data_IF_554421768713
#
_entry.id   IF_554421768713
#
_cell.length_a   1.000
_cell.length_b   1.000
_cell.length_c   1.000
_cell.angle_alpha   90.00
_cell.angle_beta   90.00
_cell.angle_gamma   90.00
#
_symmetry.space_group_name_H-M   'P 1'
#
loop_
_entity.id
_entity.type
_entity.pdbx_description
1 polymer ?
#
# COMPACT_ATOMS: atom_id res chain seq x y z
N UNK A 1 36.59 37.86 49.10
CA UNK A 1 36.41 36.91 48.06
C UNK A 1 35.86 35.81 48.12
N UNK A 2 34.60 35.91 47.28
CA UNK A 2 33.66 35.01 46.82
C UNK A 2 34.21 34.28 45.61
N UNK A 3 33.70 32.99 46.10
CA UNK A 3 34.27 31.97 45.15
C UNK A 3 33.03 31.53 44.77
N UNK A 4 32.40 32.04 43.54
CA UNK A 4 31.17 31.50 42.50
C UNK A 4 31.10 29.51 42.27
N UNK A 5 30.65 28.93 43.02
CA UNK A 5 30.70 27.30 42.26
C UNK A 5 30.05 27.76 40.97
N UNK A 6 30.00 27.05 40.08
CA UNK A 6 29.42 27.01 38.44
C UNK A 6 28.95 25.62 38.67
N UNK A 7 27.90 25.19 38.37
CA UNK A 7 27.13 23.95 38.81
C UNK A 7 26.89 23.80 37.27
N UNK A 8 27.50 22.89 36.40
CA UNK A 8 27.58 22.51 34.75
C UNK A 8 26.60 21.06 35.37
N UNK A 9 25.34 21.65 34.83
CA UNK A 9 24.60 20.91 34.44
C UNK A 9 24.25 20.05 33.47
N UNK A 10 25.23 18.86 33.53
CA UNK A 10 25.35 17.92 31.99
C UNK A 10 23.67 17.57 31.58
N UNK A 11 22.89 17.63 31.46
CA UNK A 11 21.74 17.02 30.25
C UNK A 11 22.16 16.30 29.56
N UNK A 12 22.27 15.19 29.80
CA UNK A 12 22.78 14.10 28.87
C UNK A 12 21.48 13.98 27.97
N UNK A 13 21.44 13.97 26.70
CA UNK A 13 20.74 13.66 25.75
C UNK A 13 20.68 12.33 25.58
N UNK A 14 20.08 11.42 26.39
CA UNK A 14 19.70 10.04 26.03
C UNK A 14 18.82 10.24 24.79
N UNK A 15 19.64 9.88 23.60
CA UNK A 15 19.23 9.28 22.40
C UNK A 15 18.56 8.21 22.36
N UNK A 16 16.94 8.39 22.76
CA UNK A 16 16.04 6.77 22.23
C UNK A 16 16.21 6.73 21.16
N UNK A 17 17.18 5.95 20.65
CA UNK A 17 17.33 4.78 19.22
C UNK A 17 16.07 4.19 19.15
N UNK A 18 14.85 4.79 18.90
CA UNK A 18 13.85 4.18 18.58
C UNK A 18 13.79 3.07 17.65
N UNK A 19 13.98 1.53 18.13
CA UNK A 19 14.25 0.86 17.38
C UNK A 19 12.81 0.77 16.28
N UNK A 20 12.14 1.33 15.09
CA UNK A 20 11.14 1.12 13.71
C UNK A 20 10.86 0.12 14.46
N UNK A 21 9.17 0.28 15.07
CA UNK A 21 8.44 -0.79 15.27
C UNK A 21 8.04 -1.86 13.85
N UNK A 22 8.02 -3.21 14.30
CA UNK A 22 8.11 -3.70 13.11
C UNK A 22 6.79 -5.02 13.42
N UNK A 23 5.38 -4.83 12.77
CA UNK A 23 4.42 -5.91 13.42
C UNK A 23 4.64 -6.98 11.99
N UNK A 24 4.34 -7.99 12.24
CA UNK A 24 4.15 -9.10 11.82
C UNK A 24 2.28 -10.08 11.68
N UNK A 25 1.64 -9.47 10.19
CA UNK A 25 -0.14 -10.18 10.71
C UNK A 25 0.39 -11.26 9.88
N UNK A 26 -0.48 -12.73 10.42
CA UNK A 26 0.05 -13.33 9.75
C UNK A 26 -1.35 -14.10 8.60
N UNK A 27 -2.59 -13.29 9.40
CA UNK A 27 -3.93 -13.90 8.56
C UNK A 27 -4.68 -12.48 8.47
N UNK A 28 -5.78 -12.54 7.79
CA UNK A 28 -6.64 -11.50 8.16
C UNK A 28 -7.39 -11.38 9.16
N UNK A 29 -7.43 -12.52 10.02
CA UNK A 29 -8.19 -12.03 11.54
C UNK A 29 -7.54 -11.23 12.14
N UNK A 30 -5.63 -11.49 12.54
CA UNK A 30 -4.83 -10.75 13.00
C UNK A 30 -4.54 -9.49 12.32
N UNK A 31 -4.90 -9.31 11.35
CA UNK A 31 -4.58 -7.75 10.69
C UNK A 31 -6.10 -6.73 11.03
N UNK A 32 -7.11 -7.42 11.26
CA UNK A 32 -8.62 -6.78 11.39
C UNK A 32 -8.35 -6.82 13.00
N UNK A 33 -8.08 -7.48 13.90
CA UNK A 33 -8.19 -7.58 15.35
C UNK A 33 -6.32 -6.15 15.64
N UNK A 34 -5.14 -5.77 15.07
CA UNK A 34 -4.27 -5.25 14.86
C UNK A 34 -3.47 -6.14 15.94
N UNK A 35 -3.64 -7.95 15.83
CA UNK A 35 -2.66 -8.55 16.75
C UNK A 35 -1.88 -9.17 16.11
N UNK A 36 -1.03 -8.57 16.19
CA UNK A 36 0.54 -9.38 15.46
C UNK A 36 1.65 -9.66 16.29
N UNK A 37 2.74 -10.45 15.43
CA UNK A 37 4.24 -10.47 16.32
C UNK A 37 4.93 -9.58 15.53
N UNK A 38 5.81 -8.87 16.61
CA UNK A 38 6.69 -7.84 16.74
C UNK A 38 8.03 -8.42 16.46
N UNK A 39 8.48 -7.99 15.50
CA UNK A 39 9.96 -8.38 15.25
C UNK A 39 10.98 -7.26 14.91
N UNK A 40 12.16 -7.60 14.59
CA UNK A 40 12.99 -6.07 14.87
C UNK A 40 14.05 -6.01 13.60
N UNK A 41 14.01 -7.09 12.67
CA UNK A 41 14.84 -7.20 11.66
C UNK A 41 14.69 -7.36 10.06
N UNK A 42 13.23 -7.09 9.62
CA UNK A 42 12.85 -6.20 8.67
C UNK A 42 13.47 -5.26 7.56
N UNK A 43 13.45 -5.49 6.56
CA UNK A 43 14.30 -4.48 5.49
C UNK A 43 13.42 -4.06 4.03
N UNK A 44 12.77 -2.92 3.95
CA UNK A 44 11.97 -2.87 2.96
C UNK A 44 12.65 -1.86 2.09
N UNK A 45 12.69 -2.44 0.76
CA UNK A 45 12.81 -1.94 -0.48
C UNK A 45 11.54 -1.42 -1.19
N UNK A 46 11.96 -0.41 -2.29
CA UNK A 46 11.20 -0.28 -2.93
C UNK A 46 11.50 -0.95 -4.52
N UNK A 47 11.08 -1.70 -4.75
CA UNK A 47 11.51 -2.42 -6.39
C UNK A 47 11.80 -1.63 -7.33
N UNK A 48 12.40 -1.68 -8.46
CA UNK A 48 12.72 -0.87 -9.38
C UNK A 48 11.52 -1.17 -10.94
N UNK A 49 11.18 -0.34 -11.58
CA UNK A 49 9.96 -0.55 -12.42
C UNK A 49 10.54 -1.60 -13.67
N UNK A 50 12.03 -2.11 -13.74
CA UNK A 50 12.09 -3.50 -13.99
C UNK A 50 12.06 -4.36 -13.60
N UNK A 51 12.55 -4.49 -12.62
CA UNK A 51 11.67 -5.44 -11.39
C UNK A 51 10.18 -5.63 -11.46
N UNK A 52 9.58 -4.79 -11.43
CA UNK A 52 8.30 -4.90 -11.44
C UNK A 52 7.65 -5.55 -12.51
N UNK A 53 8.49 -5.40 -14.05
CA UNK A 53 7.88 -5.45 -14.93
C UNK A 53 8.17 -6.96 -15.69
N UNK A 54 9.18 -7.36 -14.76
CA UNK A 54 10.11 -8.74 -15.07
C UNK A 54 9.16 -9.63 -14.41
N UNK A 55 8.44 -9.20 -12.88
CA UNK A 55 7.61 -10.10 -11.83
C UNK A 55 6.53 -9.93 -11.69
N UNK A 56 5.90 -8.86 -12.33
CA UNK A 56 4.93 -8.20 -11.58
C UNK A 56 4.76 -7.93 -10.27
N UNK A 57 3.36 -7.82 -9.66
CA UNK A 57 2.85 -7.86 -8.19
C UNK A 57 3.29 -6.84 -7.62
N UNK A 58 3.85 -6.11 -6.41
CA UNK A 58 3.73 -5.40 -5.34
C UNK A 58 4.58 -4.89 -5.52
N UNK A 59 4.80 -3.67 -5.03
CA UNK A 59 6.03 -2.34 -5.28
C UNK A 59 6.96 -2.54 -4.10
N UNK A 60 6.92 -3.20 -3.14
CA UNK A 60 7.61 -3.33 -1.97
C UNK A 60 8.11 -5.16 -1.89
N UNK A 61 9.95 -5.03 -2.05
CA UNK A 61 10.70 -6.14 -1.05
C UNK A 61 10.34 -6.29 0.14
N UNK A 62 10.38 -7.08 0.77
CA UNK A 62 10.10 -6.79 2.48
C UNK A 62 10.76 -8.33 2.87
N UNK A 63 12.04 -8.48 3.63
CA UNK A 63 12.56 -8.95 4.13
C UNK A 63 13.66 -9.18 5.56
N UNK A 64 13.53 -10.33 5.70
CA UNK A 64 14.09 -10.09 7.43
C UNK A 64 16.07 -10.23 6.75
N UNK A 65 16.63 -9.69 7.67
CA UNK A 65 18.33 -9.41 7.90
C UNK A 65 18.62 -10.59 8.32
N UNK A 66 19.61 -11.49 8.01
CA UNK A 66 20.38 -12.35 8.49
C UNK A 66 19.08 -13.43 8.99
N UNK A 67 18.04 -13.81 8.53
CA UNK A 67 16.92 -14.98 9.05
C UNK A 67 16.45 -15.39 7.61
N UNK A 68 16.76 -16.45 6.82
CA UNK A 68 16.40 -16.74 5.54
C UNK A 68 14.97 -17.53 6.51
N UNK A 69 14.49 -17.95 6.94
CA UNK A 69 13.10 -18.37 7.90
C UNK A 69 12.16 -17.48 7.79
N UNK A 70 12.48 -16.38 8.63
CA UNK A 70 11.69 -15.72 8.64
C UNK A 70 11.44 -14.58 7.11
N UNK A 71 12.29 -14.60 6.36
CA UNK A 71 12.73 -13.92 4.95
C UNK A 71 11.65 -15.35 3.93
N UNK A 72 11.55 -16.53 4.32
CA UNK A 72 10.35 -17.24 3.40
C UNK A 72 9.21 -17.09 4.20
N UNK A 73 9.09 -16.81 5.25
CA UNK A 73 7.57 -16.84 6.35
C UNK A 73 6.86 -15.39 5.68
N UNK A 74 7.50 -14.31 5.78
CA UNK A 74 7.27 -12.78 5.24
C UNK A 74 6.68 -13.21 3.77
N UNK A 75 7.62 -13.63 2.81
CA UNK A 75 7.34 -13.23 1.52
C UNK A 75 6.71 -14.33 0.90
N UNK A 76 6.13 -15.71 1.83
CA UNK A 76 4.67 -16.40 1.22
C UNK A 76 3.58 -16.87 2.25
N UNK A 77 3.53 -16.94 3.48
CA UNK A 77 2.63 -16.96 4.43
C UNK A 77 1.79 -15.31 5.13
N UNK A 78 2.98 -14.41 5.51
CA UNK A 78 2.89 -13.40 6.03
C UNK A 78 1.46 -12.68 5.32
N UNK A 79 0.52 -12.36 5.86
CA UNK A 79 -0.78 -11.27 5.18
C UNK A 79 -0.54 -10.31 5.10
N UNK A 80 -0.05 -9.21 6.02
CA UNK A 80 0.51 -7.70 6.21
C UNK A 80 1.77 -7.60 6.87
N UNK A 81 2.37 -6.70 6.88
CA UNK A 81 3.56 -5.93 7.85
C UNK A 81 3.05 -4.43 7.81
N UNK A 82 3.47 -4.36 9.06
CA UNK A 82 3.48 -2.65 9.71
C UNK A 82 4.56 -2.29 10.07
N UNK A 83 5.38 -1.04 9.75
CA UNK A 83 6.67 -1.25 9.80
C UNK A 83 6.67 0.59 10.23
N UNK A 84 6.16 0.90 11.20
CA UNK A 84 5.97 2.51 12.28
C UNK A 84 4.74 2.79 11.55
N UNK A 85 4.62 3.64 10.74
CA UNK A 85 3.07 4.58 10.91
C UNK A 85 2.63 3.59 9.10
N UNK A 86 3.48 3.51 8.43
CA UNK A 86 3.46 2.46 7.21
C UNK A 86 3.20 1.01 7.21
N UNK A 87 1.90 0.32 6.36
CA UNK A 87 1.51 -0.36 6.10
C UNK A 87 1.64 -0.97 4.85
N UNK A 88 1.76 -2.59 4.64
CA UNK A 88 2.12 -3.12 3.56
C UNK A 88 1.43 -4.81 3.64
N UNK A 89 0.32 -4.69 2.39
CA UNK A 89 -0.09 -5.95 2.42
C UNK A 89 0.59 -6.93 1.56
N UNK A 90 0.64 -7.96 1.87
CA UNK A 90 0.93 -9.28 0.64
C UNK A 90 0.63 -9.22 -0.30
N UNK A 91 0.71 -9.27 -1.42
CA UNK A 91 -0.64 -9.25 -2.64
C UNK A 91 -0.36 -10.73 -3.45
N UNK A 92 0.38 -11.84 -2.70
CA UNK A 92 -0.14 -12.94 -2.94
C UNK A 92 -1.15 -13.57 -2.10
N UNK A 93 -1.78 -12.57 -0.84
CA UNK A 93 -3.25 -13.28 -0.32
C UNK A 93 -3.85 -12.26 -0.67
N UNK A 94 -3.86 -11.20 -1.69
CA UNK A 94 -5.00 -10.27 -2.44
C UNK A 94 -5.30 -10.60 -3.71
N UNK A 95 -6.55 -10.83 -3.74
CA UNK A 95 -7.88 -10.93 -4.70
C UNK A 95 -8.50 -10.17 -4.87
N UNK A 96 -8.84 -9.76 -6.31
CA UNK A 96 -10.02 -8.97 -6.82
C UNK A 96 -10.41 -10.03 -7.82
N UNK A 97 -12.01 -10.42 -7.55
CA UNK A 97 -12.35 -10.86 -8.90
C UNK A 97 -11.62 -12.86 -8.30
N UNK A 98 -11.36 -13.10 -9.96
CA UNK A 98 -10.96 -14.37 -9.39
C UNK A 98 -9.48 -14.22 -10.00
N UNK A 99 -8.80 -12.51 -10.33
CA UNK A 99 -7.05 -12.68 -10.14
C UNK A 99 -6.71 -12.66 -8.92
N UNK A 100 -5.21 -12.66 -8.82
CA UNK A 100 -4.60 -12.27 -7.93
C UNK A 100 -3.54 -11.08 -8.14
N UNK A 101 -3.17 -10.35 -7.27
CA UNK A 101 -2.31 -9.72 -7.64
C UNK A 101 -0.58 -9.73 -7.18
N UNK A 102 -0.79 -11.50 -7.47
CA UNK A 102 0.91 -11.69 -7.73
C UNK A 102 2.08 -11.34 -6.70
N UNK A 103 3.15 -11.40 -6.53
CA UNK A 103 3.85 -11.30 -5.43
C UNK A 103 4.04 -10.06 -4.51
N UNK A 104 5.14 -10.30 -3.57
CA UNK A 104 5.73 -8.71 -3.43
C UNK A 104 4.75 -8.10 -2.20
N UNK A 105 4.98 -7.01 -1.86
CA UNK A 105 4.06 -6.14 -1.13
C UNK A 105 3.31 -5.09 -1.67
N UNK A 106 2.52 -4.28 -1.40
CA UNK A 106 1.45 -3.38 -1.52
C UNK A 106 1.90 -2.26 -0.52
N UNK A 107 1.71 -0.77 -0.95
CA UNK A 107 1.52 -0.12 -0.15
C UNK A 107 -0.19 0.10 0.52
N UNK A 108 -0.12 0.16 1.73
CA UNK A 108 -1.74 -0.05 2.47
C UNK A 108 -1.87 1.08 3.33
N UNK A 109 -3.19 1.44 3.60
CA UNK A 109 -3.49 2.67 4.73
C UNK A 109 -4.98 2.39 5.23
N UNK A 110 -4.73 2.73 6.65
CA UNK A 110 -6.31 2.44 6.98
C UNK A 110 -6.96 3.69 7.12
N UNK A 111 -8.35 4.00 6.82
CA UNK A 111 -8.85 4.97 6.42
C UNK A 111 -10.56 4.88 7.48
N UNK A 112 -10.81 4.97 8.15
CA UNK A 112 -12.05 5.11 8.87
C UNK A 112 -12.45 3.36 9.10
N UNK A 113 -11.83 2.71 9.84
CA UNK A 113 -11.54 1.30 10.15
C UNK A 113 -11.46 0.16 8.84
N UNK A 114 -10.91 0.81 7.18
CA UNK A 114 -10.75 0.19 6.45
C UNK A 114 -9.57 0.04 5.94
N UNK A 115 -9.27 -1.08 5.84
CA UNK A 115 -7.79 -0.78 4.60
C UNK A 115 -7.73 -0.75 3.44
N UNK A 116 -7.05 0.08 2.59
CA UNK A 116 -6.62 0.42 1.15
C UNK A 116 -5.38 0.15 1.06
N UNK A 117 -5.62 -0.03 -0.15
CA UNK A 117 -4.21 -0.81 -0.38
C UNK A 117 -3.98 -0.42 -1.83
N UNK A 118 -2.38 -0.10 -2.47
CA UNK A 118 -2.14 0.73 -4.34
C UNK A 118 -1.51 -0.69 -4.51
N UNK A 119 -2.07 -0.91 -5.67
CA UNK A 119 -1.89 -1.90 -6.82
C UNK A 119 -1.94 -1.75 -7.84
N UNK A 120 -1.48 -2.89 -9.29
CA UNK A 120 -1.73 -2.52 -10.33
C UNK A 120 -2.84 -3.08 -10.29
N UNK A 121 -3.55 -2.48 -11.60
CA UNK A 121 -5.03 -3.35 -11.83
C UNK A 121 -5.17 -4.26 -12.51
N UNK A 122 -5.98 -4.91 -12.26
CA UNK A 122 -7.04 -6.61 -12.44
C UNK A 122 -8.12 -6.53 -13.70
N UNK A 123 -8.23 -7.57 -14.37
CA UNK A 123 -9.49 -7.69 -14.95
C UNK A 123 -10.15 -6.77 -15.08
N UNK A 124 -11.62 -6.00 -15.48
CA UNK A 124 -11.77 -5.03 -16.21
C UNK A 124 -11.29 -3.71 -15.80
N UNK A 125 -11.02 -3.64 -14.24
CA UNK A 125 -9.92 -2.35 -14.43
C UNK A 125 -8.67 -2.17 -14.90
N UNK A 126 -7.98 -3.38 -15.53
CA UNK A 126 -6.75 -2.90 -16.36
C UNK A 126 -7.59 -3.21 -17.38
N UNK A 127 -8.11 -3.83 -17.90
CA UNK A 127 -8.95 -3.62 -19.83
C UNK A 127 -9.61 -1.85 -19.70
N UNK A 128 -10.07 -1.43 -19.01
CA UNK A 128 -10.32 0.16 -19.11
C UNK A 128 -9.08 1.63 -18.43
N UNK A 129 -7.96 0.68 -17.75
CA UNK A 129 -6.78 1.44 -17.34
C UNK A 129 -6.08 1.39 -18.60
N UNK A 130 -6.03 0.65 -19.59
CA UNK A 130 -5.05 0.34 -20.66
C UNK A 130 -5.44 0.89 -22.21
N UNK A 131 -6.70 1.89 -22.00
CA UNK A 131 -6.40 2.29 -23.19
C UNK A 131 -6.33 4.35 -23.11
N UNK A 132 -5.35 4.56 -23.43
CA UNK A 132 -5.40 5.87 -23.18
C UNK A 132 -5.87 6.18 -24.55
N UNK A 133 -7.12 7.22 -23.89
CA UNK A 133 -7.84 7.45 -25.90
C UNK A 133 -6.78 8.28 -27.13
N UNK A 134 -6.78 7.40 -27.96
CA UNK A 134 -5.63 7.31 -29.14
C UNK A 134 -5.16 6.48 -29.48
N UNK A 135 -4.68 5.43 -28.42
CA UNK A 135 -3.68 4.58 -28.75
C UNK A 135 -4.52 3.44 -29.77
N UNK A 136 -4.01 3.37 -31.19
CA UNK A 136 -3.92 2.55 -32.07
C UNK A 136 -4.58 0.86 -31.82
N UNK A 137 -5.45 0.40 -31.69
CA UNK A 137 -6.07 -0.84 -31.52
C UNK A 137 -5.29 -1.92 -32.40
N UNK A 138 -3.70 -2.21 -32.44
CA UNK A 138 -2.75 -2.88 -32.65
C UNK A 138 -3.48 -4.28 -32.08
N UNK A 139 -4.42 -5.07 -32.95
CA UNK A 139 -4.91 -6.70 -32.82
C UNK A 139 -3.48 -7.27 -32.78
N UNK A 140 -3.81 -8.00 -31.93
CA UNK A 140 -2.66 -9.80 -31.90
C UNK A 140 -1.64 -9.73 -30.66
N UNK A 141 -1.16 -10.85 -30.54
CA UNK A 141 -0.58 -11.24 -29.13
C UNK A 141 0.51 -9.87 -28.84
N UNK A 142 0.82 -9.05 -30.19
CA UNK A 142 2.11 -7.89 -30.06
C UNK A 142 1.32 -6.84 -29.33
N UNK A 143 0.05 -6.52 -29.58
CA UNK A 143 -0.80 -5.34 -28.99
C UNK A 143 -1.48 -5.53 -27.57
N UNK A 144 -1.39 -7.02 -27.09
CA UNK A 144 -1.40 -7.43 -25.66
C UNK A 144 -0.32 -7.55 -25.17
N UNK A 145 0.93 -7.59 -25.07
CA UNK A 145 1.95 -7.34 -24.66
C UNK A 145 2.21 -6.24 -24.79
N UNK A 146 2.36 -5.02 -25.47
CA UNK A 146 2.24 -3.39 -25.47
C UNK A 146 1.09 -2.97 -23.97
N UNK A 147 0.15 -3.45 -24.16
CA UNK A 147 -0.81 -3.06 -23.30
C UNK A 147 -0.95 -3.43 -21.77
N UNK A 148 -0.39 -4.48 -21.95
CA UNK A 148 0.43 -5.41 -20.52
C UNK A 148 1.45 -4.39 -20.25
N UNK A 149 2.57 -3.86 -21.07
CA UNK A 149 4.11 -3.45 -20.54
C UNK A 149 3.31 -2.15 -19.99
N UNK A 150 2.60 -1.03 -20.82
CA UNK A 150 1.72 0.11 -20.02
C UNK A 150 1.15 -0.06 -18.52
N UNK A 151 0.56 -1.08 -18.30
CA UNK A 151 -0.23 -1.42 -17.37
C UNK A 151 0.94 -1.57 -15.50
N UNK A 152 2.01 -2.10 -16.48
CA UNK A 152 3.20 -2.18 -15.48
C UNK A 152 3.32 -1.35 -14.75
N UNK A 153 3.01 0.27 -15.04
CA UNK A 153 3.61 1.39 -13.98
C UNK A 153 1.85 1.69 -13.69
N UNK A 154 0.73 1.49 -13.94
CA UNK A 154 -0.37 2.07 -13.41
C UNK A 154 -0.49 1.53 -12.05
N UNK A 155 -1.05 2.04 -11.29
CA UNK A 155 -1.52 2.20 -9.93
C UNK A 155 -2.72 2.27 -9.56
N UNK A 156 -3.99 1.57 -9.08
CA UNK A 156 -4.89 2.18 -8.77
C UNK A 156 -5.50 1.52 -6.76
N UNK A 157 -6.22 2.15 -6.34
CA UNK A 157 -6.58 1.67 -5.15
C UNK A 157 -7.69 0.78 -4.87
N UNK A 158 -7.24 -0.13 -4.10
CA UNK A 158 -8.36 -1.19 -3.72
C UNK A 158 -8.79 -1.20 -2.50
N UNK A 159 -9.97 -1.26 -1.77
CA UNK A 159 -10.43 -1.69 -0.41
C UNK A 159 -10.43 -2.74 0.15
N UNK A 160 -9.42 -3.53 0.66
CA UNK A 160 -9.95 -4.42 1.52
C UNK A 160 -11.08 -5.07 2.28
N UNK A 161 -11.86 -6.07 1.95
CA UNK A 161 -13.37 -6.73 2.74
C UNK A 161 -12.70 -7.18 4.01
N UNK A 162 -13.09 -6.80 4.91
CA UNK A 162 -12.64 -7.72 6.01
C UNK A 162 -13.67 -9.19 6.67
N UNK A 163 -14.57 -9.22 5.92
CA UNK A 163 -14.95 -10.11 6.05
C UNK A 163 -14.62 -11.61 5.40
N UNK A 164 -14.74 -11.63 3.74
CA UNK A 164 -14.42 -12.17 2.88
C UNK A 164 -12.77 -12.10 2.59
N UNK A 165 -11.91 -11.33 2.94
CA UNK A 165 -10.71 -10.99 2.53
C UNK A 165 -10.58 -10.45 0.84
N UNK A 166 -11.45 -10.37 0.50
CA UNK A 166 -11.64 -10.03 -1.08
C UNK A 166 -10.88 -8.84 -1.12
N UNK A 167 -10.77 -8.12 -2.79
CA UNK A 167 -10.61 -6.67 -2.39
C UNK A 167 -11.73 -5.99 -3.68
N UNK A 168 -12.34 -4.79 -3.38
CA UNK A 168 -12.88 -4.04 -4.68
C UNK A 168 -12.12 -2.87 -4.88
N UNK A 169 -12.33 -2.85 -5.94
CA UNK A 169 -11.72 -1.30 -6.95
C UNK A 169 -12.31 -0.22 -6.85
N UNK A 170 -11.19 0.73 -6.05
CA UNK A 170 -11.85 2.38 -5.61
C UNK A 170 -11.68 3.01 -6.75
N UNK A 171 -12.70 3.29 -7.48
CA UNK A 171 -12.40 3.94 -8.73
C UNK A 171 -13.39 5.28 -8.46
N UNK A 172 -14.19 6.19 -9.17
CA UNK A 172 -14.63 7.41 -8.98
C UNK A 172 -15.84 7.19 -7.95
N UNK A 173 -16.55 6.06 -8.78
CA UNK A 173 -18.14 5.95 -7.97
C UNK A 173 -18.02 5.75 -6.17
N UNK A 174 -17.21 4.95 -5.97
CA UNK A 174 -16.24 4.55 -4.73
C UNK A 174 -16.37 5.57 -4.17
N UNK A 175 -15.42 6.50 -4.85
CA UNK A 175 -14.75 7.63 -3.55
C UNK A 175 -15.90 8.54 -3.34
N UNK A 176 -16.89 8.92 -4.82
CA UNK A 176 -18.09 10.11 -4.48
C UNK A 176 -18.60 9.37 -3.24
N UNK A 177 -19.08 7.96 -2.77
CA UNK A 177 -19.99 7.49 -1.91
C UNK A 177 -19.00 7.93 -0.74
N UNK A 178 -17.55 7.11 -1.00
CA UNK A 178 -16.93 7.44 0.32
C UNK A 178 -17.23 9.02 0.89
N UNK A 179 -17.06 9.54 0.23
CA UNK A 179 -16.75 11.03 0.56
C UNK A 179 -18.26 12.36 0.64
N UNK A 180 -19.45 11.37 0.59
CA UNK A 180 -20.80 11.54 0.73
C UNK A 180 -21.09 12.68 2.32
N UNK A 181 -20.50 12.19 3.09
CA UNK A 181 -20.53 12.55 4.83
C UNK A 181 -19.56 14.00 4.40
N UNK A 182 -19.01 14.33 3.56
CA UNK A 182 -17.63 15.67 3.41
C UNK A 182 -18.23 16.31 2.12
N UNK A 183 -19.13 17.20 2.00
CA UNK A 183 -19.36 17.71 0.68
C UNK A 183 -18.47 18.67 0.61
N UNK A 184 -17.46 19.19 1.14
CA UNK A 184 -16.36 20.16 0.35
C UNK A 184 -15.33 19.27 -0.34
N UNK A 185 -14.65 18.08 0.27
CA UNK A 185 -14.00 17.42 -0.33
C UNK A 185 -14.79 16.66 -1.73
N UNK A 186 -16.04 15.89 -1.57
CA UNK A 186 -16.76 15.71 -2.79
C UNK A 186 -16.85 16.75 -3.94
N UNK A 187 -17.50 18.31 -3.39
CA UNK A 187 -17.29 18.87 -4.45
C UNK A 187 -15.63 18.90 -4.88
N UNK A 188 -14.57 19.08 -4.34
CA UNK A 188 -13.29 19.26 -4.97
C UNK A 188 -12.77 18.13 -6.09
N UNK A 189 -13.12 16.79 -5.63
CA UNK A 189 -13.25 15.58 -6.04
C UNK A 189 -13.83 15.29 -7.30
N UNK A 190 -14.82 15.59 -7.45
CA UNK A 190 -16.03 15.70 -8.94
C UNK A 190 -15.21 16.86 -9.57
N UNK A 191 -14.18 17.82 -9.37
CA UNK A 191 -13.69 18.49 -10.35
C UNK A 191 -12.25 18.42 -10.56
N UNK A 192 -11.84 17.41 -10.47
CA UNK A 192 -10.80 16.11 -10.56
C UNK A 192 -10.94 15.97 -12.03
N UNK A 193 -9.59 16.03 -13.18
CA UNK A 193 -9.93 15.87 -14.38
C UNK A 193 -9.64 13.96 -14.48
N UNK A 194 -9.28 13.15 -13.86
CA UNK A 194 -8.76 11.97 -13.59
C UNK A 194 -9.53 11.24 -12.42
N UNK A 195 -9.58 10.26 -11.97
CA UNK A 195 -10.06 9.53 -10.83
C UNK A 195 -8.42 8.68 -10.60
N UNK A 196 -6.79 9.14 -10.99
CA UNK A 196 -5.69 8.46 -11.06
C UNK A 196 -5.39 7.92 -9.31
N UNK A 197 -4.76 7.51 -9.50
CA UNK A 197 -4.19 6.47 -7.90
C UNK A 197 -3.22 8.00 -6.79
N UNK A 198 -2.77 8.94 -7.91
CA UNK A 198 -2.73 9.95 -6.75
C UNK A 198 -3.73 10.60 -6.29
N UNK A 199 -4.76 11.03 -7.22
CA UNK A 199 -5.96 11.45 -6.78
C UNK A 199 -6.68 11.10 -5.50
N UNK A 200 -7.05 9.67 -6.17
CA UNK A 200 -7.59 9.16 -5.23
C UNK A 200 -6.71 8.68 -3.55
N UNK A 201 -5.66 8.39 -4.08
CA UNK A 201 -4.82 8.27 -2.73
C UNK A 201 -4.55 9.75 -2.03
N UNK A 202 -5.01 11.06 -2.53
CA UNK A 202 -4.77 12.63 -1.63
C UNK A 202 -6.56 12.54 -0.86
N UNK A 203 -7.33 12.30 -1.55
CA UNK A 203 -8.62 12.10 -0.48
C UNK A 203 -8.83 11.08 0.47
N UNK A 204 -7.74 9.85 0.00
CA UNK A 204 -7.81 8.88 1.26
C UNK A 204 -7.20 9.50 2.04
N UNK A 205 -6.17 9.96 2.11
CA UNK A 205 -5.64 10.51 2.96
C UNK A 205 -5.98 11.59 3.77
N UNK A 206 -6.94 12.86 3.09
CA UNK A 206 -7.45 13.54 4.04
C UNK A 206 -8.89 12.64 4.83
N UNK A 207 -9.75 12.15 4.18
CA UNK A 207 -10.05 10.87 4.94
C UNK A 207 -9.44 10.46 6.42
N UNK A 208 -8.71 9.82 6.23
CA UNK A 208 -7.64 9.59 7.47
C UNK A 208 -7.61 10.10 8.64
N UNK A 209 -7.28 11.69 8.18
CA UNK A 209 -7.59 12.28 9.36
C UNK A 209 -8.62 12.81 9.64
N UNK A 210 -9.99 12.49 9.16
CA UNK A 210 -11.09 12.97 9.87
C UNK A 210 -11.76 11.68 10.94
N UNK A 211 -12.41 12.49 11.60
CA UNK A 211 -13.40 11.52 12.81
C UNK A 211 -14.10 10.75 11.97
#
# INVERSE_FOLDING_TARGET
MRKIFIWILFLGAFAISGSAQQILYANLKSLMSLQGDTVSTLQIEKRTKNQIYLTGGGDYRIEARDNSGLTRYVRSRCYAVQVDSAWYVNCRKMRYQRYRFGQWYASAMWVRGKLYFCAQPLGQVAASSAIPAGSMKLGGEVGDALAASGLVHVRVYYELNPETGRSVFVGKDKMLALLSDFPDLRSAFEQEAEDTAPVIGKYLKALQGMP
#
